data_IF_152146782628
#
_entry.id   IF_152146782628
#
_cell.length_a   1.000
_cell.length_b   1.000
_cell.length_c   1.000
_cell.angle_alpha   90.00
_cell.angle_beta   90.00
_cell.angle_gamma   90.00
#
_symmetry.space_group_name_H-M   'P 1'
#
loop_
_entity.id
_entity.type
_entity.pdbx_description
1 polymer ?
#
# COMPACT_ATOMS: atom_id res chain seq x y z
N UNK A 1 26.49 42.45 10.84
CA UNK A 1 26.97 41.68 9.95
C UNK A 1 25.56 40.95 9.14
N UNK A 2 25.04 41.56 7.80
CA UNK A 2 23.78 41.06 7.32
C UNK A 2 23.98 39.66 6.92
N UNK A 3 22.91 39.22 7.65
CA UNK A 3 22.51 37.88 7.52
C UNK A 3 21.53 37.26 6.29
N UNK A 4 22.65 36.68 5.02
CA UNK A 4 22.18 36.57 4.16
C UNK A 4 21.21 35.11 3.78
N UNK A 5 19.61 35.34 3.64
CA UNK A 5 18.98 34.01 4.43
C UNK A 5 19.37 33.84 2.46
N UNK A 6 19.71 32.40 2.79
CA UNK A 6 19.81 31.34 1.52
C UNK A 6 18.26 30.84 0.81
N UNK A 7 17.61 31.16 0.17
CA UNK A 7 16.29 30.96 -0.42
C UNK A 7 16.75 29.48 -1.13
N UNK A 8 16.27 27.75 -0.09
CA UNK A 8 16.02 26.49 -0.88
C UNK A 8 14.97 27.30 -2.15
N UNK A 9 15.77 26.82 -3.11
CA UNK A 9 15.36 26.50 -4.69
C UNK A 9 14.77 25.38 -4.65
N UNK A 10 13.47 24.98 -4.93
CA UNK A 10 12.48 23.85 -5.07
C UNK A 10 13.33 22.86 -6.54
N UNK A 11 13.77 22.37 -6.07
CA UNK A 11 13.94 20.85 -7.23
C UNK A 11 12.99 21.34 -8.70
N UNK A 12 13.27 20.89 -9.73
CA UNK A 12 12.22 21.07 -11.10
C UNK A 12 11.50 19.70 -10.46
N UNK A 13 10.19 19.70 -10.86
CA UNK A 13 9.34 18.67 -11.53
C UNK A 13 9.78 17.67 -11.82
N UNK A 14 10.00 16.56 -12.25
CA UNK A 14 10.56 15.57 -13.05
C UNK A 14 9.74 15.93 -14.30
N UNK A 15 9.68 15.59 -15.61
CA UNK A 15 9.29 15.21 -16.80
C UNK A 15 8.81 14.37 -16.66
N UNK A 16 7.70 13.65 -17.05
CA UNK A 16 7.16 12.28 -17.02
C UNK A 16 7.11 12.26 -18.56
N UNK A 17 7.19 10.85 -18.83
CA UNK A 17 6.25 9.88 -19.65
C UNK A 17 4.79 10.19 -19.82
N UNK A 18 4.34 10.20 -20.92
CA UNK A 18 2.89 9.90 -21.78
C UNK A 18 2.21 9.20 -20.76
N UNK A 19 1.09 9.44 -20.38
CA UNK A 19 0.15 8.00 -19.46
C UNK A 19 -0.60 7.61 -20.19
N UNK A 20 -0.09 7.24 -20.84
CA UNK A 20 -0.53 6.37 -22.17
C UNK A 20 -0.75 4.73 -21.91
N UNK A 21 0.05 3.82 -21.25
CA UNK A 21 0.64 2.60 -21.02
C UNK A 21 1.61 2.63 -19.78
N UNK A 22 1.06 1.69 -18.95
CA UNK A 22 1.75 1.08 -17.60
C UNK A 22 1.84 -0.10 -17.54
N UNK A 23 2.54 -0.25 -16.75
CA UNK A 23 3.13 -1.95 -16.31
C UNK A 23 2.78 -2.15 -14.80
N UNK A 24 2.46 -3.20 -14.53
CA UNK A 24 2.54 -4.24 -13.29
C UNK A 24 3.09 -5.01 -12.72
N UNK A 25 4.04 -4.46 -11.95
CA UNK A 25 5.48 -5.19 -11.55
C UNK A 25 5.31 -6.59 -10.22
N UNK A 26 4.33 -7.04 -10.71
CA UNK A 26 3.84 -8.04 -9.66
C UNK A 26 4.98 -8.42 -8.96
N UNK A 27 5.15 -8.72 -7.89
CA UNK A 27 6.07 -9.45 -6.67
C UNK A 27 7.58 -9.24 -6.75
N UNK A 28 7.83 -7.80 -7.94
CA UNK A 28 8.72 -7.40 -7.84
C UNK A 28 9.76 -6.86 -6.74
N UNK A 29 11.32 -6.74 -6.38
CA UNK A 29 11.98 -6.24 -5.37
C UNK A 29 11.95 -4.70 -5.84
N UNK A 30 11.88 -3.89 -4.66
CA UNK A 30 11.90 -2.75 -4.99
C UNK A 30 13.23 -2.37 -5.32
N UNK A 31 14.60 -2.71 -5.47
CA UNK A 31 15.91 -2.66 -6.28
C UNK A 31 15.58 -3.22 -7.64
N UNK A 32 15.04 -4.17 -8.09
CA UNK A 32 14.80 -3.96 -9.03
C UNK A 32 13.82 -3.48 -10.30
N UNK A 33 12.55 -3.26 -9.90
CA UNK A 33 12.09 -2.36 -10.05
C UNK A 33 12.64 -1.21 -10.75
N UNK A 34 13.68 -0.45 -9.35
CA UNK A 34 14.03 0.54 -9.68
C UNK A 34 15.59 0.78 -11.05
N UNK A 35 15.87 -0.15 -11.17
CA UNK A 35 16.90 -1.06 -12.41
C UNK A 35 15.97 -1.02 -13.65
N UNK A 36 14.57 -1.67 -13.43
CA UNK A 36 14.12 -1.68 -15.15
C UNK A 36 13.50 -0.60 -15.03
N UNK A 37 12.89 0.26 -14.74
CA UNK A 37 12.94 1.88 -14.63
C UNK A 37 13.72 2.78 -15.40
N UNK A 38 15.19 2.29 -14.91
CA UNK A 38 15.93 3.30 -15.73
C UNK A 38 16.41 2.86 -16.80
N UNK A 39 16.55 1.08 -16.91
CA UNK A 39 17.17 0.29 -18.19
C UNK A 39 16.14 0.57 -18.98
N UNK A 40 14.58 0.29 -18.87
CA UNK A 40 13.74 -0.23 -20.03
C UNK A 40 12.74 0.57 -20.28
N UNK A 41 11.69 0.97 -18.82
CA UNK A 41 10.23 1.18 -18.98
C UNK A 41 10.23 3.02 -19.10
N UNK A 42 11.59 3.70 -18.29
CA UNK A 42 11.79 5.13 -19.09
C UNK A 42 12.32 4.58 -20.30
N UNK A 43 13.56 4.59 -20.85
CA UNK A 43 13.45 4.59 -22.17
C UNK A 43 12.50 4.43 -23.20
N UNK A 44 11.95 3.33 -23.05
CA UNK A 44 10.52 2.76 -23.88
C UNK A 44 9.49 3.59 -23.79
N UNK A 45 9.30 4.43 -23.11
CA UNK A 45 8.09 5.59 -22.82
C UNK A 45 6.80 4.82 -22.06
N UNK A 46 7.18 3.75 -20.84
CA UNK A 46 5.85 3.86 -19.93
C UNK A 46 5.73 4.96 -19.21
N UNK A 47 4.43 5.12 -19.10
CA UNK A 47 4.21 6.35 -18.18
C UNK A 47 3.95 5.78 -16.86
N UNK A 48 3.82 4.77 -16.34
CA UNK A 48 3.74 4.56 -14.72
C UNK A 48 4.23 2.75 -14.85
N UNK A 49 4.28 2.47 -13.51
CA UNK A 49 4.64 1.21 -12.58
C UNK A 49 4.12 0.98 -11.80
N UNK A 50 2.69 0.09 -11.37
CA UNK A 50 1.86 -0.32 -10.41
C UNK A 50 2.84 -1.42 -9.74
N UNK A 51 2.76 -1.11 -8.67
CA UNK A 51 4.01 -1.80 -7.40
C UNK A 51 2.97 -2.75 -6.97
N UNK A 52 3.34 -3.82 -5.98
CA UNK A 52 2.46 -5.06 -4.83
C UNK A 52 2.24 -3.47 -3.52
N UNK A 53 1.65 -4.24 -3.02
CA UNK A 53 1.34 -3.71 -1.35
C UNK A 53 2.51 -3.41 -0.79
N UNK A 54 2.83 -1.85 -0.16
CA UNK A 54 4.14 -1.81 0.23
C UNK A 54 4.04 -2.00 1.86
N UNK A 55 2.89 -1.99 2.21
CA UNK A 55 2.63 -1.70 3.52
C UNK A 55 3.11 -2.60 4.23
N UNK A 56 3.61 -3.04 6.09
CA UNK A 56 4.12 -4.07 6.58
C UNK A 56 2.79 -5.02 6.61
N UNK A 57 2.58 -6.23 6.41
CA UNK A 57 1.60 -7.19 6.10
C UNK A 57 2.20 -8.51 6.82
N UNK A 58 1.02 -9.40 6.91
CA UNK A 58 1.56 -10.72 6.86
C UNK A 58 3.00 -11.61 5.88
N UNK A 59 3.64 -12.17 7.11
CA UNK A 59 4.98 -12.68 6.52
C UNK A 59 5.02 -14.38 6.26
N UNK A 60 3.70 -14.76 5.85
CA UNK A 60 3.63 -15.94 5.04
C UNK A 60 4.04 -16.38 3.74
N UNK A 61 4.39 -17.45 3.02
CA UNK A 61 5.20 -17.63 1.65
C UNK A 61 4.25 -17.50 0.52
N UNK A 62 2.69 -17.06 0.95
CA UNK A 62 1.88 -16.88 -0.76
C UNK A 62 1.71 -15.67 -1.37
N UNK A 63 1.49 -15.54 -2.64
CA UNK A 63 1.47 -14.50 -2.99
C UNK A 63 0.70 -13.50 -1.97
N UNK A 64 -0.34 -14.06 -2.01
CA UNK A 64 -1.39 -12.90 -1.45
C UNK A 64 -1.38 -12.58 0.04
N UNK A 65 -0.07 -13.09 0.41
CA UNK A 65 -0.34 -12.78 2.28
C UNK A 65 0.33 -11.05 2.55
N UNK A 66 0.46 -10.38 1.41
CA UNK A 66 1.02 -8.82 1.09
C UNK A 66 -0.35 -8.16 1.09
N UNK A 67 -1.58 -8.70 0.74
CA UNK A 67 -2.77 -8.16 0.72
C UNK A 67 -3.78 -7.90 2.13
N UNK A 68 -2.95 -9.00 3.21
CA UNK A 68 -3.37 -9.23 4.90
C UNK A 68 -2.31 -7.65 5.74
N UNK A 69 -2.54 -6.58 5.28
CA UNK A 69 -1.86 -5.46 5.79
C UNK A 69 -2.18 -5.65 7.41
N UNK A 70 -0.99 -5.16 8.42
CA UNK A 70 -0.91 -5.14 9.35
C UNK A 70 -0.58 -3.48 10.02
N UNK A 71 0.34 -3.00 9.41
CA UNK A 71 0.49 -1.53 10.20
C UNK A 71 1.04 -0.98 8.59
N UNK A 72 0.18 -0.22 8.44
CA UNK A 72 0.58 1.06 7.07
C UNK A 72 1.40 1.75 7.39
N UNK A 73 2.13 2.43 8.77
CA UNK A 73 2.93 3.03 9.09
C UNK A 73 4.48 2.66 8.87
N UNK A 74 4.21 1.50 8.73
CA UNK A 74 6.32 0.76 8.40
C UNK A 74 5.84 0.23 7.14
N UNK A 75 6.67 0.76 5.99
CA UNK A 75 6.58 -0.02 4.72
C UNK A 75 7.64 -0.88 4.27
N UNK A 76 8.26 -1.80 5.67
CA UNK A 76 9.04 -2.92 5.52
C UNK A 76 7.79 -3.88 5.03
N UNK A 77 7.90 -4.35 3.75
CA UNK A 77 7.59 -5.75 2.73
C UNK A 77 8.02 -6.68 2.38
N UNK A 78 7.21 -7.44 2.01
CA UNK A 78 8.06 -8.64 1.63
C UNK A 78 9.50 -8.79 0.27
N UNK A 79 8.65 -7.10 -0.46
CA UNK A 79 9.62 -6.64 -1.54
C UNK A 79 10.63 -5.93 -1.43
N UNK A 80 11.09 -5.26 0.20
CA UNK A 80 11.87 -4.03 0.86
C UNK A 80 11.44 -3.35 1.46
N UNK A 81 12.48 -3.06 2.10
CA UNK A 81 12.35 -1.83 3.04
C UNK A 81 11.68 -0.49 3.13
N UNK A 82 11.50 0.40 3.47
CA UNK A 82 10.75 1.48 2.92
C UNK A 82 11.83 2.45 2.52
N UNK A 83 13.06 2.47 2.88
CA UNK A 83 14.23 3.36 2.19
C UNK A 83 14.55 2.61 0.84
N UNK A 84 14.20 1.26 0.37
CA UNK A 84 14.56 1.07 -1.24
C UNK A 84 13.26 1.23 -1.60
N UNK A 85 12.16 1.31 -0.99
CA UNK A 85 10.79 2.01 -1.78
C UNK A 85 10.75 3.24 -1.92
N UNK A 86 11.72 4.41 -1.12
CA UNK A 86 11.52 5.65 -1.57
C UNK A 86 12.51 5.84 -2.98
N UNK A 87 13.75 4.85 -2.69
CA UNK A 87 14.90 5.07 -3.65
C UNK A 87 14.58 4.73 -5.02
N UNK A 88 13.76 3.36 -5.09
CA UNK A 88 13.09 3.32 -6.20
C UNK A 88 11.63 4.11 -6.72
N UNK A 89 11.08 4.65 -6.31
CA UNK A 89 10.12 5.99 -6.23
C UNK A 89 11.35 6.86 -7.29
N UNK A 90 12.01 7.27 -6.48
CA UNK A 90 12.96 8.64 -6.88
C UNK A 90 13.98 7.97 -8.22
N UNK A 91 14.03 7.07 -8.03
CA UNK A 91 14.85 6.15 -9.69
C UNK A 91 13.93 6.30 -10.47
N UNK A 92 12.46 5.85 -10.24
CA UNK A 92 11.64 5.67 -11.64
C UNK A 92 11.20 7.32 -11.89
N UNK A 93 10.89 8.06 -11.07
CA UNK A 93 10.78 9.85 -11.36
C UNK A 93 11.46 10.41 -12.19
N UNK A 94 12.77 9.98 -11.56
CA UNK A 94 14.06 10.34 -12.27
C UNK A 94 14.14 9.89 -13.94
N UNK A 95 13.88 8.95 -14.43
CA UNK A 95 13.29 7.79 -15.44
C UNK A 95 12.20 8.15 -16.18
N UNK A 96 11.01 9.26 -15.56
CA UNK A 96 10.33 9.70 -16.76
C UNK A 96 8.40 8.82 -15.97
N UNK A 97 8.89 8.19 -15.45
CA UNK A 97 8.07 6.97 -14.64
C UNK A 97 7.19 7.04 -13.31
N UNK A 98 5.76 7.49 -13.83
CA UNK A 98 5.10 7.11 -12.14
C UNK A 98 5.37 5.98 -11.44
N UNK A 99 4.73 6.15 -9.95
CA UNK A 99 4.83 4.93 -9.36
C UNK A 99 3.66 4.92 -8.61
N UNK A 100 2.35 3.81 -9.06
CA UNK A 100 1.13 3.87 -8.67
C UNK A 100 1.10 3.00 -7.14
N UNK A 101 0.74 3.34 -6.31
CA UNK A 101 0.93 1.74 -5.32
C UNK A 101 -0.16 1.36 -4.71
N UNK A 102 -0.44 0.11 -4.70
CA UNK A 102 -1.64 -0.82 -4.18
C UNK A 102 -1.98 -0.92 -2.53
N UNK A 103 -2.84 -0.19 -2.55
CA UNK A 103 -3.19 0.33 -1.11
C UNK A 103 -4.49 -0.30 -0.63
N UNK A 104 -4.41 -1.95 0.30
CA UNK A 104 -5.55 -2.02 1.19
C UNK A 104 -6.12 -1.47 1.58
N UNK A 105 -7.08 -0.69 1.68
CA UNK A 105 -7.95 0.62 2.29
C UNK A 105 -9.25 -0.29 2.79
N UNK A 106 -9.71 -1.73 2.62
CA UNK A 106 -10.85 -2.45 3.33
C UNK A 106 -10.79 -3.42 4.40
N UNK A 107 -9.87 -3.91 4.69
CA UNK A 107 -9.30 -4.73 5.76
C UNK A 107 -8.24 -5.11 5.87
N UNK A 108 -7.72 -5.82 7.22
CA UNK A 108 -6.42 -5.99 7.68
C UNK A 108 -5.83 -7.96 7.71
N UNK A 109 -5.33 -8.31 8.15
CA UNK A 109 -4.95 -9.46 8.37
C UNK A 109 -5.70 -10.24 9.18
N UNK A 110 -5.86 -11.44 8.43
CA UNK A 110 -6.81 -12.43 9.60
C UNK A 110 -5.92 -12.84 10.84
N UNK A 111 -6.43 -13.95 11.38
CA UNK A 111 -5.83 -15.10 12.16
C UNK A 111 -5.05 -13.84 13.12
N UNK A 112 -3.84 -14.30 13.41
CA UNK A 112 -2.49 -13.36 14.43
C UNK A 112 -1.22 -14.21 13.81
N UNK A 113 -0.55 -13.12 14.63
CA UNK A 113 1.00 -13.75 13.83
C UNK A 113 1.69 -12.53 13.74
N UNK A 114 2.47 -12.24 13.57
CA UNK A 114 3.97 -10.99 13.54
C UNK A 114 3.95 -10.82 11.54
N UNK A 115 4.07 -9.54 11.41
CA UNK A 115 4.02 -8.94 10.04
C UNK A 115 5.71 -9.22 9.94
N UNK A 116 5.58 -8.48 8.36
CA UNK A 116 6.95 -8.25 7.63
C UNK A 116 8.08 -7.59 8.20
N UNK A 117 7.58 -6.56 9.42
CA UNK A 117 8.22 -5.36 10.09
C UNK A 117 8.11 -5.66 11.47
N UNK A 118 8.24 -7.12 11.97
CA UNK A 118 8.03 -7.46 13.28
C UNK A 118 6.88 -7.24 14.60
N UNK A 119 6.00 -6.44 13.38
CA UNK A 119 4.96 -6.16 14.55
C UNK A 119 4.08 -7.10 14.60
N UNK A 120 3.59 -7.66 15.62
CA UNK A 120 2.25 -8.64 15.87
C UNK A 120 1.01 -8.39 15.95
N UNK A 121 0.11 -8.89 15.40
CA UNK A 121 -1.26 -8.90 15.49
C UNK A 121 -2.05 -10.07 15.82
N UNK A 122 -3.54 -9.69 16.37
CA UNK A 122 -4.84 -10.85 16.53
C UNK A 122 -5.38 -10.00 15.48
N UNK A 123 -6.55 -10.67 14.92
CA UNK A 123 -7.85 -10.22 14.08
C UNK A 123 -8.46 -9.57 14.44
N UNK A 124 -8.89 -8.23 14.21
CA UNK A 124 -10.23 -7.39 15.00
C UNK A 124 -10.16 -7.79 16.29
N UNK A 125 -8.67 -7.61 16.44
CA UNK A 125 -8.66 -7.22 18.40
C UNK A 125 -7.56 -6.00 18.52
N UNK A 126 -6.30 -6.74 18.00
CA UNK A 126 -4.72 -5.71 17.79
C UNK A 126 -4.12 -5.93 17.19
N UNK A 127 -4.08 -4.91 16.68
CA UNK A 127 -3.04 -4.18 15.38
C UNK A 127 -2.22 -3.25 16.05
N UNK A 128 -1.11 -2.52 15.61
CA UNK A 128 -0.42 -1.04 16.08
C UNK A 128 -1.13 -0.08 15.71
N UNK A 129 -2.52 -0.25 15.23
CA UNK A 129 -2.95 1.28 14.84
C UNK A 129 -4.49 0.76 15.43
N UNK A 130 -4.96 -0.17 15.44
CA UNK A 130 -6.11 -0.80 14.93
C UNK A 130 -6.98 -1.66 16.38
N UNK A 131 -7.90 -1.57 16.83
CA UNK A 131 -8.60 -1.82 18.08
C UNK A 131 -10.21 -2.87 16.82
N UNK A 132 -10.84 -3.47 18.17
CA UNK A 132 -12.31 -4.24 17.57
C UNK A 132 -12.91 -2.96 17.28
N UNK A 133 -12.95 -1.93 17.84
CA UNK A 133 -14.10 -0.03 17.65
C UNK A 133 -14.10 0.35 16.40
N UNK A 134 -12.72 -0.50 15.57
CA UNK A 134 -12.07 0.37 14.05
C UNK A 134 -12.85 -0.78 12.78
N UNK A 135 -13.24 -2.27 13.21
CA UNK A 135 -13.89 -3.47 12.49
C UNK A 135 -15.68 -2.74 12.02
N UNK A 136 -16.00 -3.40 11.44
CA UNK A 136 -17.47 -3.91 11.28
C UNK A 136 -18.19 -5.51 12.26
N UNK A 137 -18.81 -5.26 12.60
CA UNK A 137 -19.38 -6.93 13.20
C UNK A 137 -19.10 -7.71 12.14
N UNK A 138 -18.69 -8.99 13.00
CA UNK A 138 -18.19 -10.40 12.06
C UNK A 138 -19.53 -10.94 11.56
N UNK A 139 -19.25 -10.87 10.06
CA UNK A 139 -20.22 -11.99 9.34
C UNK A 139 -19.25 -12.21 8.00
N UNK A 140 -19.59 -12.48 6.90
CA UNK A 140 -18.80 -13.16 5.92
C UNK A 140 -20.06 -13.14 4.94
N UNK A 141 -18.84 -12.45 3.67
CA UNK A 141 -19.80 -12.12 2.63
C UNK A 141 -19.73 -13.68 1.49
N UNK A 142 -21.35 -13.79 1.48
CA UNK A 142 -21.88 -15.02 0.78
C UNK A 142 -21.70 -15.02 -0.63
N UNK A 143 -21.86 -15.65 -1.63
CA UNK A 143 -21.86 -15.92 -3.11
C UNK A 143 -23.41 -14.79 -3.62
N UNK A 144 -24.12 -15.32 -3.31
CA UNK A 144 -25.53 -14.47 -3.32
C UNK A 144 -25.50 -12.96 -3.28
N UNK A 145 -24.74 -12.68 -2.28
CA UNK A 145 -24.76 -11.28 -1.68
C UNK A 145 -24.22 -10.23 -3.01
N UNK A 146 -23.91 -10.62 -3.47
CA UNK A 146 -22.96 -10.10 -4.96
C UNK A 146 -24.20 -9.47 -5.98
N UNK A 147 -25.33 -10.82 -5.83
CA UNK A 147 -26.19 -10.07 -6.88
C UNK A 147 -27.13 -8.83 -6.09
N UNK A 148 -27.50 -9.19 -4.49
CA UNK A 148 -28.94 -9.06 -4.09
C UNK A 148 -28.99 -8.39 -2.87
N UNK A 149 -27.29 -8.57 -2.04
CA UNK A 149 -27.23 -7.80 -0.81
C UNK A 149 -25.96 -6.47 -0.65
N UNK A 150 -26.01 -5.56 -1.35
CA UNK A 150 -25.12 -4.60 -1.03
C UNK A 150 -24.52 -4.26 0.34
N UNK A 151 -25.37 -4.16 1.34
CA UNK A 151 -24.90 -4.47 2.73
C UNK A 151 -23.85 -5.16 3.43
N UNK A 152 -23.95 -6.30 2.73
CA UNK A 152 -22.98 -7.43 3.19
C UNK A 152 -21.97 -7.45 2.10
N UNK A 153 -22.30 -7.30 1.24
CA UNK A 153 -20.56 -6.62 0.25
C UNK A 153 -19.71 -5.64 0.78
N UNK A 154 -20.55 -5.09 1.55
CA UNK A 154 -19.84 -3.62 1.99
C UNK A 154 -19.67 -3.62 3.46
N UNK A 155 -19.64 -4.71 3.89
CA UNK A 155 -19.71 -4.71 5.72
C UNK A 155 -19.53 -5.85 5.95
N UNK A 156 -19.33 -7.23 5.35
CA UNK A 156 -19.11 -8.47 5.57
C UNK A 156 -17.76 -8.65 5.26
N UNK A 157 -17.12 -9.66 5.81
CA UNK A 157 -15.48 -10.30 5.54
C UNK A 157 -15.60 -10.90 4.36
N UNK A 158 -14.54 -10.30 3.50
CA UNK A 158 -14.08 -10.89 2.19
C UNK A 158 -13.28 -12.38 2.49
N UNK A 159 -13.57 -13.14 2.45
CA UNK A 159 -12.68 -14.47 2.72
C UNK A 159 -12.59 -14.39 4.23
N UNK A 160 -13.15 -13.75 5.25
CA UNK A 160 -12.73 -13.83 6.78
C UNK A 160 -11.87 -12.82 7.01
N UNK A 161 -11.23 -11.97 6.33
CA UNK A 161 -10.81 -10.86 6.27
C UNK A 161 -11.17 -9.97 7.31
N UNK A 162 -10.97 -9.36 8.33
CA UNK A 162 -11.10 -8.26 9.08
C UNK A 162 -11.88 -7.09 8.49
N UNK A 163 -12.83 -6.61 8.67
CA UNK A 163 -13.66 -5.56 7.44
C UNK A 163 -13.40 -4.27 8.47
N UNK A 164 -12.66 -3.17 7.59
CA UNK A 164 -12.76 -1.91 8.04
C UNK A 164 -14.25 -1.16 8.48
N UNK A 165 -14.54 -0.80 9.40
CA UNK A 165 -15.56 0.26 9.65
C UNK A 165 -14.59 1.61 8.72
N UNK A 166 -15.16 1.70 7.66
CA UNK A 166 -14.53 2.67 6.84
C UNK A 166 -15.67 4.13 6.46
N UNK A 167 -16.58 4.28 7.74
CA UNK A 167 -17.18 5.09 7.50
C UNK A 167 -16.41 6.32 7.95
N UNK A 168 -17.12 7.75 8.26
CA UNK A 168 -16.69 8.79 8.03
C UNK A 168 -15.63 9.23 9.16
N UNK A 169 -16.09 8.55 10.46
CA UNK A 169 -15.44 8.30 11.89
C UNK A 169 -14.10 8.08 11.89
N UNK A 170 -13.86 6.82 11.04
CA UNK A 170 -12.27 6.39 10.76
C UNK A 170 -11.88 7.70 9.45
N UNK A 171 -12.15 7.93 8.52
CA UNK A 171 -11.20 8.52 7.27
C UNK A 171 -11.71 10.14 8.00
N UNK A 172 -12.22 10.74 9.28
CA UNK A 172 -11.94 11.54 10.08
C UNK A 172 -10.48 12.11 10.94
N UNK A 173 -11.25 10.98 11.46
CA UNK A 173 -10.43 10.45 12.86
C UNK A 173 -8.78 10.22 12.91
N UNK A 174 -8.49 9.63 11.71
CA UNK A 174 -7.22 8.84 11.57
C UNK A 174 -6.54 9.59 9.98
N UNK A 175 -6.28 10.87 10.09
CA UNK A 175 -6.23 11.74 8.53
C UNK A 175 -4.21 11.39 8.94
N UNK A 176 -3.83 10.53 8.04
CA UNK A 176 -2.35 10.18 7.82
C UNK A 176 -1.79 9.10 8.17
N UNK A 177 -3.16 7.73 8.20
CA UNK A 177 -2.94 6.33 8.31
C UNK A 177 -2.88 5.42 6.89
N UNK A 178 -3.40 6.18 5.65
CA UNK A 178 -3.68 5.64 4.44
C UNK A 178 -3.21 7.29 3.71
#
# INVERSE_FOLDING_TARGET
>A
MAGMTMAAASAPAHAFNPRDTSVQMFHWKWTDIAKECSNFLGPQGYGGVQISPPSSANRGSNWWDIYQPVDYTNLTSKMGTGAELQSMINTCHAAGVRVYADIVVNHLAAGSGTSTAGANWVAASSYPRFSAADFHPACDIQGSDYSNNRNAVTQCRLVGLPDLDTGPAMCKGRSGII
#
